data_IF_030100673237
#
_entry.id   IF_030100673237
#
_cell.length_a   1.000
_cell.length_b   1.000
_cell.length_c   1.000
_cell.angle_alpha   90.00
_cell.angle_beta   90.00
_cell.angle_gamma   90.00
#
_symmetry.space_group_name_H-M   'P 1'
#
loop_
_entity.id
_entity.type
_entity.pdbx_description
1 polymer ?
#
# COMPACT_ATOMS: atom_id res chain seq x y z
N UNK A 1 5.67 -14.13 -8.60
CA UNK A 1 7.14 -14.39 -7.25
C UNK A 1 6.72 -15.51 -7.43
N UNK A 2 7.85 -16.58 -7.52
CA UNK A 2 7.81 -18.04 -7.87
C UNK A 2 8.14 -18.74 -6.69
N UNK A 3 7.36 -19.68 -6.45
CA UNK A 3 7.11 -20.64 -4.88
C UNK A 3 7.88 -20.48 -3.97
N UNK A 4 9.56 -21.03 -4.41
CA UNK A 4 10.39 -21.59 -3.74
C UNK A 4 10.56 -20.25 -2.95
N UNK A 5 10.63 -19.28 -3.79
CA UNK A 5 11.19 -17.50 -3.42
C UNK A 5 10.32 -17.25 -1.62
N UNK A 6 8.75 -17.36 -1.99
CA UNK A 6 8.28 -17.12 -0.85
C UNK A 6 8.35 -18.22 -0.06
N UNK A 7 8.56 -18.97 -0.04
CA UNK A 7 8.65 -20.27 1.30
C UNK A 7 10.12 -19.90 1.81
N UNK A 8 11.05 -19.40 0.99
CA UNK A 8 11.91 -18.47 2.06
C UNK A 8 12.23 -16.89 2.83
N UNK A 9 10.63 -16.44 2.74
CA UNK A 9 10.53 -15.66 3.64
C UNK A 9 10.05 -15.59 4.73
N UNK A 10 10.39 -14.68 5.80
CA UNK A 10 10.09 -14.79 7.13
C UNK A 10 8.24 -14.64 6.91
N UNK A 11 7.77 -16.11 7.83
CA UNK A 11 6.28 -16.52 7.73
C UNK A 11 5.79 -14.92 9.12
N UNK A 12 4.46 -14.64 8.74
CA UNK A 12 3.35 -13.80 9.39
C UNK A 12 4.36 -14.38 11.23
N UNK A 13 4.47 -13.28 11.97
CA UNK A 13 4.56 -13.48 13.51
C UNK A 13 3.58 -13.95 14.16
N UNK A 14 2.34 -14.39 13.34
CA UNK A 14 1.15 -15.25 14.35
C UNK A 14 1.33 -16.61 13.79
N UNK A 15 2.10 -16.90 12.46
CA UNK A 15 2.07 -18.49 11.89
C UNK A 15 2.98 -19.25 12.60
N UNK A 16 2.25 -19.86 13.77
CA UNK A 16 2.96 -21.05 14.07
C UNK A 16 2.87 -22.58 13.57
N UNK A 17 4.00 -23.23 13.59
CA UNK A 17 4.41 -24.19 12.70
C UNK A 17 2.83 -25.04 12.81
N UNK A 18 2.17 -25.30 14.12
CA UNK A 18 0.96 -26.56 13.94
C UNK A 18 0.06 -25.49 13.29
N UNK A 19 -0.38 -23.60 13.27
CA UNK A 19 -1.45 -23.14 12.61
C UNK A 19 -0.72 -23.51 11.21
N UNK A 20 0.30 -23.45 10.18
CA UNK A 20 0.78 -23.78 9.58
C UNK A 20 0.82 -25.02 8.50
N UNK A 21 0.59 -26.16 9.74
CA UNK A 21 0.27 -27.59 9.37
C UNK A 21 -1.53 -27.65 8.62
N UNK A 22 -1.82 -27.66 9.55
CA UNK A 22 -3.41 -27.11 9.73
C UNK A 22 -3.96 -26.29 8.50
N UNK A 23 -3.84 -24.96 8.30
CA UNK A 23 -3.94 -24.09 7.40
C UNK A 23 -2.88 -24.80 5.78
N UNK A 24 -2.20 -25.33 5.85
CA UNK A 24 -1.44 -25.95 4.37
C UNK A 24 -2.19 -25.86 3.21
N UNK A 25 -3.60 -26.07 2.82
CA UNK A 25 -4.00 -25.98 2.00
C UNK A 25 -4.07 -24.10 1.88
N UNK A 26 -4.57 -23.85 2.77
CA UNK A 26 -5.13 -22.57 2.41
C UNK A 26 -3.65 -21.78 2.09
N UNK A 27 -2.85 -21.32 2.80
CA UNK A 27 -1.55 -20.72 2.71
C UNK A 27 -0.74 -21.19 1.49
N UNK A 28 -1.23 -22.38 0.84
CA UNK A 28 -0.65 -22.66 -0.61
C UNK A 28 -1.32 -21.22 -1.54
N UNK A 29 -2.46 -21.27 -1.40
CA UNK A 29 -3.37 -20.30 -2.44
C UNK A 29 -3.15 -19.15 -1.56
N UNK A 30 -2.90 -18.34 -0.72
CA UNK A 30 -3.31 -17.37 -0.02
C UNK A 30 -2.36 -16.81 0.78
N UNK A 31 -1.18 -16.92 -0.21
CA UNK A 31 0.41 -16.29 0.72
C UNK A 31 0.95 -15.61 -0.91
N UNK A 32 1.29 -14.16 -0.44
CA UNK A 32 1.88 -13.17 -0.63
C UNK A 32 3.21 -12.88 -0.36
N UNK A 33 4.17 -12.08 -1.21
CA UNK A 33 5.17 -11.60 -0.62
C UNK A 33 4.65 -9.65 -0.24
N UNK A 34 5.34 -8.97 0.97
CA UNK A 34 5.01 -7.94 1.32
C UNK A 34 6.41 -7.14 1.30
N UNK A 35 6.70 -6.21 1.73
CA UNK A 35 7.85 -5.35 2.18
C UNK A 35 6.88 -4.09 3.29
N UNK A 36 6.90 -4.24 4.02
CA UNK A 36 6.07 -3.40 6.03
C UNK A 36 7.07 -2.22 5.69
N UNK A 37 6.40 -1.04 5.98
CA UNK A 37 7.21 0.04 6.26
C UNK A 37 6.77 0.30 7.97
N UNK A 38 8.12 0.80 8.55
CA UNK A 38 8.00 1.03 9.91
C UNK A 38 8.05 2.32 9.96
N UNK A 39 7.09 3.00 11.20
CA UNK A 39 7.04 4.49 11.29
C UNK A 39 7.31 4.47 12.54
N UNK A 40 8.63 5.41 12.69
CA UNK A 40 8.97 5.58 14.15
C UNK A 40 9.87 4.66 14.37
N UNK A 41 10.08 4.89 16.15
CA UNK A 41 11.13 3.94 16.54
C UNK A 41 12.68 4.18 16.19
N UNK A 42 12.74 4.39 15.55
CA UNK A 42 14.26 5.16 14.87
C UNK A 42 14.56 6.38 14.95
N UNK A 43 15.60 6.95 14.66
CA UNK A 43 16.51 8.07 14.47
C UNK A 43 15.86 8.39 12.77
N UNK A 44 15.20 9.67 12.60
CA UNK A 44 15.27 10.31 11.41
C UNK A 44 16.70 10.16 10.73
N UNK A 45 16.74 10.02 9.20
CA UNK A 45 18.36 9.96 8.33
C UNK A 45 17.96 11.69 7.96
N UNK A 46 16.92 12.01 7.68
CA UNK A 46 16.98 13.59 7.56
C UNK A 46 17.16 13.42 5.95
N UNK A 47 17.13 12.41 5.17
CA UNK A 47 17.68 12.18 3.94
C UNK A 47 16.19 12.93 3.29
N UNK A 48 16.30 13.93 2.46
CA UNK A 48 14.67 14.23 1.53
C UNK A 48 14.48 13.08 0.61
N UNK A 49 14.76 12.09 0.06
CA UNK A 49 14.71 10.92 -0.52
C UNK A 49 14.18 9.74 0.27
N UNK A 50 14.55 9.37 1.51
CA UNK A 50 13.70 9.08 2.49
C UNK A 50 12.07 8.76 2.23
N UNK A 51 11.83 7.47 2.54
CA UNK A 51 10.30 7.21 2.13
C UNK A 51 9.76 8.00 4.19
N UNK A 52 8.55 8.62 3.55
CA UNK A 52 8.14 9.41 4.73
C UNK A 52 6.52 9.75 4.42
N UNK A 53 5.83 10.28 5.44
CA UNK A 53 4.61 10.78 5.43
C UNK A 53 3.93 12.50 5.49
N UNK A 54 4.23 12.87 5.30
CA UNK A 54 3.22 14.23 5.57
C UNK A 54 4.27 15.44 5.60
N UNK A 55 5.82 15.19 5.20
CA UNK A 55 6.90 16.02 4.90
C UNK A 55 6.90 16.72 3.77
N UNK A 56 8.27 17.06 3.10
CA UNK A 56 7.82 17.56 1.78
C UNK A 56 8.36 16.49 0.67
N UNK A 57 7.49 16.41 -0.19
CA UNK A 57 7.88 16.02 -1.27
C UNK A 57 8.96 16.05 -2.08
N UNK A 58 9.63 15.40 -3.18
CA UNK A 58 10.51 15.55 -3.85
C UNK A 58 10.12 16.16 -5.22
N UNK A 59 10.09 17.23 -5.53
CA UNK A 59 9.20 17.73 -7.17
C UNK A 59 10.34 18.40 -7.70
N UNK A 60 10.23 18.42 -9.33
CA UNK A 60 10.83 19.43 -10.11
C UNK A 60 10.64 20.58 -9.52
N UNK A 61 11.99 21.66 -10.24
CA UNK A 61 11.59 22.77 -9.57
C UNK A 61 10.51 23.41 -9.90
N UNK A 62 9.67 23.40 -11.34
CA UNK A 62 8.96 23.85 -12.62
C UNK A 62 7.64 23.02 -12.50
N UNK A 63 7.46 22.20 -11.96
CA UNK A 63 6.45 21.21 -11.94
C UNK A 63 5.54 21.85 -11.15
N UNK A 64 4.16 21.49 -11.75
CA UNK A 64 2.91 22.30 -10.98
C UNK A 64 2.50 20.85 -10.11
N UNK A 65 2.10 21.28 -9.00
CA UNK A 65 1.19 20.84 -7.61
C UNK A 65 0.31 20.38 -8.03
N UNK A 66 0.24 18.87 -7.69
CA UNK A 66 -1.22 18.06 -7.60
C UNK A 66 -2.88 19.01 -7.81
N UNK A 67 -3.50 18.46 -7.99
CA UNK A 67 -4.66 19.75 -8.42
C UNK A 67 -6.29 18.55 -8.48
N UNK A 68 -7.35 19.05 -7.51
CA UNK A 68 -8.32 18.03 -7.17
C UNK A 68 -9.03 18.50 -9.17
N UNK A 69 -10.32 18.12 -9.10
CA UNK A 69 -11.22 18.16 -10.40
C UNK A 69 -11.65 19.95 -10.24
N UNK A 70 -11.94 20.64 -8.99
CA UNK A 70 -11.85 21.92 -8.83
C UNK A 70 -10.85 23.00 -8.75
N UNK A 71 -9.75 22.33 -9.38
CA UNK A 71 -8.45 23.15 -9.01
C UNK A 71 -8.04 23.56 -8.01
N UNK A 72 -8.38 22.74 -6.74
CA UNK A 72 -7.73 22.89 -5.40
C UNK A 72 -6.63 22.09 -4.83
N UNK A 73 -5.48 22.91 -4.39
CA UNK A 73 -4.48 22.06 -4.62
C UNK A 73 -4.20 20.87 -3.63
N UNK A 74 -3.93 19.66 -3.65
CA UNK A 74 -3.85 18.31 -3.12
C UNK A 74 -3.05 18.39 -2.20
N UNK A 75 -3.63 17.55 -0.72
CA UNK A 75 -2.65 17.16 0.02
C UNK A 75 -1.77 16.29 -0.19
N UNK A 76 -0.48 16.13 0.39
CA UNK A 76 0.25 15.43 0.68
C UNK A 76 0.52 14.56 0.97
N UNK A 77 0.16 13.22 1.43
CA UNK A 77 0.33 12.16 2.17
C UNK A 77 1.90 11.11 2.20
N UNK A 78 2.19 10.68 1.56
CA UNK A 78 3.46 9.73 1.39
C UNK A 78 4.46 10.01 0.04
N UNK A 79 5.40 10.01 0.61
CA UNK A 79 6.33 9.62 -0.24
C UNK A 79 7.17 7.95 0.01
N UNK A 80 7.61 6.99 -0.72
CA UNK A 80 7.75 6.20 -1.09
C UNK A 80 9.27 5.89 -1.79
N UNK A 81 10.32 5.68 -0.98
CA UNK A 81 11.29 5.27 -1.77
C UNK A 81 12.08 3.97 -2.33
N UNK A 82 11.50 3.44 -3.17
CA UNK A 82 11.50 2.40 -4.08
C UNK A 82 12.87 1.81 -4.22
N UNK A 83 13.61 2.62 -4.47
CA UNK A 83 15.37 2.13 -4.30
C UNK A 83 15.43 1.72 -3.24
N UNK A 84 14.98 1.87 -2.09
CA UNK A 84 15.70 1.52 -0.59
C UNK A 84 14.54 0.41 0.04
N UNK A 85 13.39 0.35 -0.72
CA UNK A 85 12.74 -1.33 -0.72
C UNK A 85 13.53 -2.56 -1.45
N UNK A 86 13.56 -3.27 -0.27
CA UNK A 86 14.82 -4.83 -0.26
C UNK A 86 13.49 -5.59 -1.21
N UNK A 87 12.55 -5.66 -1.56
CA UNK A 87 11.67 -5.79 -2.74
C UNK A 87 10.24 -5.41 -3.10
N UNK A 88 9.81 -4.96 -3.95
CA UNK A 88 9.09 -4.95 -4.87
C UNK A 88 8.35 -5.34 -5.48
N UNK A 89 6.94 -5.37 -6.09
CA UNK A 89 5.83 -6.12 -7.15
C UNK A 89 6.93 -5.81 -8.29
N UNK A 90 6.81 -6.50 -9.37
CA UNK A 90 7.21 -6.20 -10.92
C UNK A 90 6.48 -5.57 -11.44
N UNK A 91 5.37 -5.24 -11.36
CA UNK A 91 4.69 -3.35 -11.53
C UNK A 91 4.91 -2.33 -11.48
N UNK A 92 6.16 -2.10 -9.96
CA UNK A 92 6.61 -1.18 -9.33
C UNK A 92 8.70 -0.93 -9.79
N UNK A 93 8.91 -2.49 -10.49
CA UNK A 93 10.43 -2.19 -10.79
C UNK A 93 10.54 -1.31 -11.63
N UNK A 94 12.15 -0.76 -11.77
CA UNK A 94 12.47 0.42 -12.31
C UNK A 94 11.88 1.77 -11.92
N UNK A 95 11.13 2.08 -10.98
CA UNK A 95 10.62 2.87 -10.38
C UNK A 95 11.45 3.21 -9.27
N UNK A 96 11.92 4.70 -9.02
CA UNK A 96 12.55 5.34 -7.57
C UNK A 96 11.71 5.85 -6.62
N UNK A 97 10.73 6.18 -7.06
CA UNK A 97 9.58 7.19 -6.04
C UNK A 97 8.47 6.94 -6.24
N UNK A 98 7.34 6.77 -5.44
CA UNK A 98 5.89 6.63 -5.39
C UNK A 98 5.40 8.22 -4.43
N UNK A 99 4.85 8.73 -5.03
CA UNK A 99 4.02 9.53 -4.03
C UNK A 99 2.76 9.94 -3.94
N UNK A 100 1.99 10.17 -2.82
CA UNK A 100 0.76 10.03 -2.95
C UNK A 100 0.18 11.09 -2.47
N UNK A 101 -1.05 11.72 -3.10
CA UNK A 101 -1.71 13.21 -2.91
C UNK A 101 -3.37 12.95 -2.70
N UNK A 102 -4.30 13.49 -1.82
CA UNK A 102 -5.43 13.13 -1.98
C UNK A 102 -6.10 15.07 -1.83
N UNK A 103 -7.19 14.85 -2.57
CA UNK A 103 -7.83 16.19 -2.30
C UNK A 103 -8.90 16.02 -1.38
N UNK A 104 -9.55 17.33 -0.80
CA UNK A 104 -10.60 17.27 0.12
C UNK A 104 -11.71 16.22 0.39
N UNK A 105 -11.88 16.31 -0.66
CA UNK A 105 -13.35 15.43 -1.08
C UNK A 105 -12.94 13.67 -0.78
N UNK A 106 -11.72 13.18 -0.98
CA UNK A 106 -11.23 12.05 -0.88
C UNK A 106 -12.36 11.26 -0.72
N UNK A 107 -12.89 11.16 1.31
CA UNK A 107 -13.15 10.34 1.61
C UNK A 107 -14.73 9.99 1.01
N UNK A 108 -14.81 11.73 1.29
CA UNK A 108 -16.45 11.60 1.07
C UNK A 108 -16.93 11.53 -0.50
N UNK A 109 -15.78 11.11 -1.22
CA UNK A 109 -16.23 10.66 -2.81
C UNK A 109 -16.68 9.33 -2.83
N UNK A 110 -15.95 8.65 -1.70
CA UNK A 110 -15.51 7.01 -1.94
C UNK A 110 -14.41 6.95 -2.56
N UNK A 111 -13.71 7.65 -2.60
CA UNK A 111 -12.42 7.61 -3.52
C UNK A 111 -11.87 7.57 -4.75
N UNK A 112 -12.85 8.54 -5.22
CA UNK A 112 -13.43 8.86 -6.79
C UNK A 112 -12.13 9.23 -7.47
N UNK A 113 -11.35 8.83 -8.28
CA UNK A 113 -10.26 9.06 -9.11
C UNK A 113 -10.00 9.90 -8.80
N UNK A 114 -11.12 11.35 -9.53
CA UNK A 114 -10.00 12.79 -9.24
C UNK A 114 -10.13 13.49 -8.00
N UNK A 115 -10.03 12.66 -6.92
CA UNK A 115 -9.64 13.63 -5.50
C UNK A 115 -8.45 12.78 -5.44
N UNK A 116 -7.65 12.10 -6.02
CA UNK A 116 -6.32 11.52 -5.59
C UNK A 116 -5.31 11.31 -6.73
N UNK A 117 -4.16 11.54 -6.59
CA UNK A 117 -3.35 11.26 -7.30
C UNK A 117 -1.93 10.23 -6.84
N UNK A 118 -1.20 9.74 -8.09
CA UNK A 118 -0.06 9.16 -7.72
C UNK A 118 0.94 9.96 -8.63
N UNK A 119 1.97 10.03 -8.15
CA UNK A 119 2.96 9.82 -9.29
C UNK A 119 4.01 9.16 -9.23
N UNK A 120 4.78 8.68 -10.06
CA UNK A 120 5.94 7.71 -10.17
C UNK A 120 6.90 8.61 -10.83
N UNK A 121 8.09 7.93 -10.35
CA UNK A 121 9.28 8.01 -10.68
C UNK A 121 10.32 7.29 -11.38
N UNK A 122 11.10 7.24 -12.20
CA UNK A 122 11.94 6.25 -12.63
C UNK A 122 13.40 6.44 -11.86
N UNK A 123 13.64 8.16 -10.91
CA UNK A 123 15.02 8.96 -10.54
C UNK A 123 14.32 9.64 -9.58
N UNK A 124 15.00 10.35 -8.85
CA UNK A 124 15.44 11.20 -7.67
C UNK A 124 16.15 12.63 -8.26
N UNK A 125 16.73 12.14 -9.78
CA UNK A 125 17.81 13.30 -10.22
C UNK A 125 16.79 14.46 -10.46
N UNK A 126 17.97 15.76 -9.53
CA UNK A 126 17.41 17.24 -9.84
C UNK A 126 15.96 17.33 -9.16
N UNK A 127 15.66 16.05 -8.88
CA UNK A 127 14.11 16.95 -7.59
C UNK A 127 14.75 17.40 -6.43
N UNK A 128 13.55 18.58 -5.53
CA UNK A 128 14.08 19.42 -4.64
C UNK A 128 12.88 18.76 -4.22
N UNK A 129 13.01 19.02 -2.49
CA UNK A 129 11.91 19.24 -1.10
C UNK A 129 11.25 20.25 -1.46
N UNK A 130 9.73 20.02 -1.74
CA UNK A 130 8.71 21.11 -2.20
C UNK A 130 7.71 21.69 -0.89
N UNK A 131 7.45 22.74 -0.57
CA UNK A 131 6.77 22.86 0.54
C UNK A 131 5.36 22.65 0.40
N UNK A 132 4.34 21.97 1.14
CA UNK A 132 3.06 21.67 0.88
C UNK A 132 2.37 23.44 0.71
N UNK A 133 1.46 23.62 -0.14
CA UNK A 133 0.61 24.85 0.17
C UNK A 133 -0.46 24.43 1.08
N UNK A 134 -0.33 25.86 1.70
CA UNK A 134 -0.80 25.70 3.20
C UNK A 134 -2.37 25.25 3.26
N UNK A 135 -2.53 23.97 4.02
CA UNK A 135 -4.03 23.47 4.16
C UNK A 135 -4.67 23.98 5.33
N UNK A 136 -5.67 23.56 5.46
CA UNK A 136 -6.63 24.22 6.63
C UNK A 136 -6.31 23.17 8.30
N UNK A 137 -7.03 23.40 9.12
CA UNK A 137 -6.80 23.60 10.37
C UNK A 137 -6.99 22.02 10.50
N UNK A 138 -8.01 20.96 9.61
CA UNK A 138 -8.31 19.48 9.42
C UNK A 138 -7.07 18.73 8.70
N UNK A 139 -6.14 18.96 8.36
CA UNK A 139 -4.91 18.83 7.72
C UNK A 139 -4.78 16.78 8.25
N UNK A 140 -5.37 16.24 7.74
CA UNK A 140 -4.96 14.62 7.42
C UNK A 140 -3.61 14.09 8.36
N UNK A 141 -2.29 14.68 8.17
CA UNK A 141 -1.37 14.84 8.48
C UNK A 141 -0.97 16.08 9.10
N UNK A 142 -0.84 16.30 10.91
CA UNK A 142 -0.56 17.72 11.23
C UNK A 142 0.94 17.52 11.69
N UNK A 143 2.02 16.56 11.48
CA UNK A 143 3.24 16.06 11.27
C UNK A 143 3.93 14.99 10.34
N UNK A 144 4.79 15.19 9.89
CA UNK A 144 5.23 14.60 9.14
C UNK A 144 6.35 13.44 9.73
N UNK A 145 6.70 12.38 9.29
CA UNK A 145 7.09 10.87 10.00
C UNK A 145 8.25 10.25 9.00
N UNK A 146 9.30 10.33 9.11
CA UNK A 146 10.02 9.05 7.92
C UNK A 146 9.60 7.84 8.59
N UNK A 147 9.83 7.41 7.13
CA UNK A 147 9.03 5.80 7.25
C UNK A 147 10.56 4.85 6.97
N UNK A 148 10.49 3.70 7.27
CA UNK A 148 11.69 2.53 6.44
C UNK A 148 11.12 0.98 6.16
N UNK A 149 11.94 0.73 5.26
CA UNK A 149 11.33 -0.55 4.48
C UNK A 149 12.28 -1.83 5.64
N UNK A 150 11.19 -2.58 6.18
CA UNK A 150 11.86 -4.07 6.83
C UNK A 150 12.02 -4.90 5.81
N UNK A 151 12.45 -6.10 6.24
CA UNK A 151 13.19 -7.17 5.54
C UNK A 151 11.10 -7.57 4.99
N UNK A 152 11.62 -8.49 3.94
CA UNK A 152 10.82 -9.02 2.84
C UNK A 152 9.67 -9.87 3.80
N UNK A 153 8.11 -10.30 3.98
CA UNK A 153 7.79 -11.07 4.83
C UNK A 153 6.92 -11.87 3.71
N UNK A 154 6.11 -12.59 4.42
CA UNK A 154 4.93 -13.25 3.75
C UNK A 154 3.98 -12.30 4.24
N UNK A 155 2.42 -12.14 3.30
CA UNK A 155 1.48 -11.66 4.13
C UNK A 155 0.14 -13.02 3.35
N UNK A 156 -0.96 -12.03 4.26
CA UNK A 156 -2.04 -13.49 4.32
C UNK A 156 -3.07 -12.10 3.91
N UNK A 157 -4.21 -12.54 3.08
CA UNK A 157 -5.88 -11.80 2.93
C UNK A 157 -6.29 -11.71 4.49
N UNK A 158 -7.01 -11.04 4.89
CA UNK A 158 -8.01 -10.58 6.06
C UNK A 158 -9.18 -11.59 5.32
N UNK A 159 -10.12 -11.94 6.61
CA UNK A 159 -11.59 -12.23 6.33
C UNK A 159 -12.35 -11.38 5.31
N UNK A 160 -12.30 -9.71 5.08
CA UNK A 160 -13.24 -9.31 4.23
C UNK A 160 -12.13 -9.14 3.12
N UNK A 161 -11.30 -9.56 2.70
CA UNK A 161 -10.24 -9.79 1.48
C UNK A 161 -11.17 -10.18 0.27
N UNK A 162 -11.78 -9.24 -0.57
CA UNK A 162 -12.40 -10.21 -2.11
C UNK A 162 -11.58 -10.79 -2.78
N UNK A 163 -9.87 -10.74 -2.49
CA UNK A 163 -9.23 -11.86 -3.15
C UNK A 163 -8.85 -13.00 -2.62
N UNK A 164 -9.46 -13.19 -1.62
CA UNK A 164 -9.27 -14.59 -0.79
C UNK A 164 -9.77 -16.15 -1.33
N UNK A 165 -8.53 -17.01 -1.38
CA UNK A 165 -9.51 -18.20 -2.15
C UNK A 165 -9.49 -19.14 -0.95
N UNK A 166 -10.56 -19.64 -1.32
CA UNK A 166 -10.65 -20.74 0.07
C UNK A 166 -10.71 -22.50 -1.41
N UNK A 167 -9.58 -23.33 -0.66
CA UNK A 167 -9.31 -24.48 -0.88
C UNK A 167 -10.47 -25.64 -1.09
N UNK A 168 -10.75 -26.11 -1.99
CA UNK A 168 -11.77 -27.55 -1.95
C UNK A 168 -12.27 -27.91 -0.81
N UNK A 169 -13.47 -27.86 -0.59
CA UNK A 169 -13.73 -28.64 0.73
C UNK A 169 -13.53 -28.03 2.10
N UNK A 170 -13.05 -26.60 1.81
CA UNK A 170 -13.26 -25.86 2.81
C UNK A 170 -14.44 -24.75 2.57
N UNK A 171 -15.20 -24.73 3.05
CA UNK A 171 -16.86 -23.76 3.24
C UNK A 171 -16.78 -22.46 3.39
N UNK A 172 -15.77 -21.84 4.30
CA UNK A 172 -15.22 -20.61 4.86
C UNK A 172 -13.85 -20.68 5.21
N UNK A 173 -14.07 -19.29 5.79
CA UNK A 173 -12.56 -18.50 6.18
C UNK A 173 -12.33 -19.63 7.66
N UNK A 174 -10.68 -20.10 7.48
CA UNK A 174 -10.55 -20.78 8.99
C UNK A 174 -9.86 -19.43 10.11
N UNK A 175 -10.72 -20.15 11.22
CA UNK A 175 -10.41 -19.03 12.69
C UNK A 175 -9.43 -18.38 12.86
N UNK A 176 -8.00 -19.74 12.63
CA UNK A 176 -6.61 -19.86 12.81
C UNK A 176 -6.07 -18.49 11.81
N UNK A 177 -6.53 -18.28 10.48
CA UNK A 177 -6.00 -17.60 9.64
C UNK A 177 -6.02 -16.05 10.42
N UNK A 178 -7.09 -15.51 11.16
CA UNK A 178 -7.53 -14.48 11.69
C UNK A 178 -6.53 -14.05 12.43
N UNK A 179 -5.82 -12.84 11.91
CA UNK A 179 -4.51 -12.00 12.22
C UNK A 179 -3.32 -12.40 11.59
N UNK A 180 -3.04 -13.49 10.54
CA UNK A 180 -1.91 -13.99 9.74
C UNK A 180 -1.93 -12.34 8.71
N UNK A 181 -2.80 -11.97 8.78
CA UNK A 181 -2.74 -10.57 7.64
C UNK A 181 -2.08 -9.45 8.74
N UNK A 182 -1.06 -8.90 7.86
CA UNK A 182 -0.15 -7.79 8.27
C UNK A 182 -1.36 -6.31 8.13
N UNK A 183 -1.82 -5.28 8.82
CA UNK A 183 -2.66 -4.30 8.94
C UNK A 183 -1.79 -3.33 9.03
N UNK A 184 -0.64 -3.41 8.73
CA UNK A 184 0.64 -2.27 8.39
C UNK A 184 0.49 -1.96 7.36
N UNK A 185 1.14 -0.31 6.75
CA UNK A 185 1.55 -0.10 5.47
C UNK A 185 2.49 -0.90 4.86
N UNK A 186 2.15 -1.08 3.99
CA UNK A 186 2.90 -2.15 3.18
C UNK A 186 3.07 -2.17 1.92
N UNK A 187 4.12 -2.46 0.66
CA UNK A 187 4.23 -2.80 -0.42
C UNK A 187 3.96 -4.33 -0.74
N UNK A 188 3.06 -4.35 -1.58
CA UNK A 188 2.40 -6.13 -1.91
C UNK A 188 1.91 -6.63 -1.34
N UNK A 189 1.65 -7.97 -1.48
CA UNK A 189 0.68 -8.40 0.01
C UNK A 189 -0.73 -8.29 -0.28
N UNK A 190 -1.43 -8.34 0.53
CA UNK A 190 -2.99 -8.29 0.85
C UNK A 190 -3.61 -6.93 1.14
N UNK A 191 -4.30 -6.15 0.54
CA UNK A 191 -4.73 -4.71 1.25
C UNK A 191 -5.75 -5.47 2.47
N UNK A 192 -5.57 -4.43 3.46
CA UNK A 192 -6.89 -4.82 4.73
C UNK A 192 -7.75 -4.21 4.75
N UNK A 193 -9.01 -4.08 4.51
CA UNK A 193 -10.12 -3.18 4.21
C UNK A 193 -10.81 -3.24 6.15
N UNK A 194 -10.64 -2.22 6.54
CA UNK A 194 -11.91 -1.63 8.28
C UNK A 194 -12.94 -1.37 7.79
N UNK A 195 -13.84 -1.11 7.08
CA UNK A 195 -14.88 -0.74 6.79
C UNK A 195 -15.73 -0.92 5.40
N UNK A 196 -14.72 -1.23 3.84
CA UNK A 196 -14.82 -1.27 2.85
C UNK A 196 -14.39 -2.07 2.03
N UNK A 197 -14.36 -2.19 0.96
CA UNK A 197 -13.77 -2.81 0.24
C UNK A 197 -12.83 -2.21 -0.84
N UNK A 198 -11.59 -1.58 -0.44
CA UNK A 198 -11.23 -0.55 -1.78
C UNK A 198 -10.74 -1.90 -2.47
N UNK A 199 -11.57 -2.02 -4.05
CA UNK A 199 -11.40 -2.85 -4.61
C UNK A 199 -10.35 -2.39 -5.63
N UNK A 200 -9.16 -1.99 -6.02
CA UNK A 200 -8.01 -2.09 -6.36
C UNK A 200 -8.13 -3.26 -7.59
N UNK A 201 -9.51 -3.30 -8.63
CA UNK A 201 -9.42 -4.11 -9.69
C UNK A 201 -8.38 -3.52 -10.31
N UNK A 202 -7.62 -4.18 -11.58
CA UNK A 202 -6.90 -4.02 -12.57
C UNK A 202 -8.62 -3.88 -13.22
N UNK A 203 -8.45 -2.99 -14.11
CA UNK A 203 -9.46 -3.56 -15.61
C UNK A 203 -9.34 -4.69 -15.71
N UNK A 204 -9.83 -5.69 -15.28
CA UNK A 204 -9.55 -6.48 -16.55
C UNK A 204 -11.20 -6.61 -16.70
N UNK A 205 -10.84 -6.49 -18.42
CA UNK A 205 -12.09 -6.23 -19.40
C UNK A 205 -12.56 -7.77 -19.04
N UNK A 206 -13.20 -8.50 -18.17
CA UNK A 206 -14.09 -9.45 -18.52
C UNK A 206 -15.74 -9.29 -18.65
N UNK A 207 -15.56 -10.00 -19.84
CA UNK A 207 -17.32 -9.43 -20.85
C UNK A 207 -18.29 -10.07 -19.96
N UNK A 208 -18.24 -10.83 -19.03
CA UNK A 208 -18.79 -11.32 -18.40
C UNK A 208 -19.26 -11.07 -16.53
N UNK A 209 -18.69 -10.12 -16.31
CA UNK A 209 -18.96 -9.17 -14.74
C UNK A 209 -19.71 -8.40 -14.72
N UNK A 210 -21.29 -8.89 -14.35
CA UNK A 210 -22.31 -8.17 -14.51
C UNK A 210 -22.49 -7.88 -12.76
N UNK A 211 -21.62 -7.26 -12.78
CA UNK A 211 -21.24 -6.03 -11.11
C UNK A 211 -22.23 -4.99 -11.32
N UNK A 212 -22.87 -4.68 -10.54
CA UNK A 212 -23.95 -3.22 -10.49
C UNK A 212 -23.53 -2.82 -9.28
N UNK A 213 -23.18 -1.80 -9.31
CA UNK A 213 -22.30 -1.42 -7.67
C UNK A 213 -24.44 -1.17 -7.14
N UNK A 214 -24.85 -1.28 -5.68
CA UNK A 214 -25.63 -1.17 -5.26
C UNK A 214 -26.03 0.56 -5.07
N UNK A 215 -27.14 0.39 -4.65
CA UNK A 215 -28.02 2.47 -5.25
C UNK A 215 -27.09 2.79 -3.34
#
# INVERSE_FOLDING_TARGET
>A
MDSSRLASLAPSPKLTPEIAQELAPWLALNTSACCVLEVGGFRPSGDPAASHFGLSPLMAADEAWPVDAAGQPMQFIAQLNLEQAPWKPEALQGLALLQFFVGEKFIESGCAPETWAIRLRHDTAGLIPREQPLFRDDAWIGKGFEARWLAPQQDHPCYDDGCMRLPEGMPEFPDDAHGLCSGRTKLGGYARSLQHEIAFLPAVEDEDSNWQPSP
#
